data_IF_907504419193
#
_entry.id   IF_907504419193
#
_cell.length_a   1.000
_cell.length_b   1.000
_cell.length_c   1.000
_cell.angle_alpha   90.00
_cell.angle_beta   90.00
_cell.angle_gamma   90.00
#
_symmetry.space_group_name_H-M   'P 1'
#
loop_
_entity.id
_entity.type
_entity.pdbx_description
1 polymer ?
#
# COMPACT_ATOMS: atom_id res chain seq x y z
N UNK A 1 16.35 14.78 -9.43
CA UNK A 1 17.30 14.40 -8.55
C UNK A 1 15.99 13.56 -7.21
N UNK A 2 15.41 14.39 -6.28
CA UNK A 2 14.65 13.47 -5.35
C UNK A 2 13.53 12.44 -5.81
N UNK A 3 13.17 12.27 -6.45
CA UNK A 3 12.91 10.75 -7.00
C UNK A 3 13.57 10.06 -7.26
N UNK A 4 14.52 9.92 -7.55
CA UNK A 4 15.88 9.24 -7.68
C UNK A 4 16.40 8.89 -6.22
N UNK A 5 16.49 10.06 -5.11
CA UNK A 5 16.92 9.31 -4.16
C UNK A 5 15.98 8.71 -3.52
N UNK A 6 14.49 8.83 -3.01
CA UNK A 6 13.61 8.42 -2.42
C UNK A 6 13.42 6.63 -2.99
N UNK A 7 13.67 6.95 -4.18
CA UNK A 7 13.45 5.64 -5.05
C UNK A 7 14.75 4.40 -5.44
N UNK A 8 15.45 4.71 -4.62
CA UNK A 8 16.89 4.26 -4.67
C UNK A 8 17.95 4.30 -3.54
N UNK A 9 17.84 5.37 -2.28
CA UNK A 9 18.71 5.50 -1.31
C UNK A 9 17.94 4.08 -0.80
N UNK A 10 19.02 3.19 -0.32
CA UNK A 10 18.89 1.82 0.25
C UNK A 10 18.19 1.84 1.79
N UNK A 11 18.05 3.19 2.36
CA UNK A 11 17.44 3.61 3.41
C UNK A 11 16.10 3.88 3.23
N UNK A 12 15.90 4.41 2.34
CA UNK A 12 14.15 5.13 2.07
C UNK A 12 13.18 4.10 2.50
N UNK A 13 12.27 4.93 3.26
CA UNK A 13 11.10 4.33 3.85
C UNK A 13 10.10 3.61 2.58
N UNK A 14 9.96 4.17 1.66
CA UNK A 14 9.77 3.88 0.15
C UNK A 14 9.92 2.77 -0.43
N UNK A 15 11.22 1.72 0.24
CA UNK A 15 11.37 0.86 -0.54
C UNK A 15 11.28 -0.57 0.51
N UNK A 16 11.32 -0.27 2.12
CA UNK A 16 10.55 -1.24 2.95
C UNK A 16 9.02 -1.54 3.26
N UNK A 17 8.36 -0.62 2.89
CA UNK A 17 6.88 -0.93 3.28
C UNK A 17 6.10 -0.35 1.50
N UNK A 18 4.53 -1.44 1.36
CA UNK A 18 3.68 -1.02 0.88
C UNK A 18 2.64 0.55 1.27
N UNK A 19 2.56 1.65 0.87
CA UNK A 19 2.18 2.64 1.37
C UNK A 19 0.77 3.30 0.40
N UNK A 20 -0.08 3.20 1.06
CA UNK A 20 -1.31 4.01 0.05
C UNK A 20 -2.22 5.23 1.31
N UNK A 21 -2.79 5.98 0.26
CA UNK A 21 -3.10 6.88 1.10
C UNK A 21 -4.23 7.59 -0.30
N UNK A 22 -5.54 7.46 0.31
CA UNK A 22 -6.96 8.22 -0.44
C UNK A 22 -7.42 9.07 0.84
N UNK A 23 -7.54 10.42 0.33
CA UNK A 23 -8.71 11.06 0.98
C UNK A 23 -10.03 11.11 0.43
N UNK A 24 -11.06 10.85 0.98
CA UNK A 24 -13.13 10.39 0.78
C UNK A 24 -13.28 12.60 0.22
N UNK A 25 -14.34 12.21 -0.18
CA UNK A 25 -15.77 13.58 -0.09
C UNK A 25 -15.86 14.37 1.04
N UNK A 26 -16.26 13.43 2.37
CA UNK A 26 -16.86 13.68 3.23
C UNK A 26 -15.78 14.03 4.57
N UNK A 27 -14.38 14.41 4.21
CA UNK A 27 -13.20 14.58 4.69
C UNK A 27 -12.67 13.41 6.02
N UNK A 28 -13.07 12.16 5.39
CA UNK A 28 -12.39 11.03 5.86
C UNK A 28 -10.96 11.12 4.64
N UNK A 29 -10.87 9.73 5.13
CA UNK A 29 -9.26 8.94 4.24
C UNK A 29 -9.50 7.59 4.98
N UNK A 30 -8.72 6.56 3.47
CA UNK A 30 -8.05 5.58 3.93
C UNK A 30 -6.56 5.69 3.69
N UNK A 31 -5.80 4.79 4.38
CA UNK A 31 -4.40 4.33 4.73
C UNK A 31 -4.41 2.67 4.53
N UNK A 32 -3.17 2.30 3.98
CA UNK A 32 -2.90 0.84 3.87
C UNK A 32 -0.85 1.30 4.41
N UNK A 33 -0.92 -0.12 5.06
CA UNK A 33 0.72 0.35 5.54
C UNK A 33 0.91 -1.20 4.72
N UNK A 34 1.40 -2.00 4.05
CA UNK A 34 1.53 -2.98 4.17
C UNK A 34 0.37 -3.88 4.07
N UNK A 35 0.01 -4.50 4.65
CA UNK A 35 -1.47 -5.18 4.94
C UNK A 35 -2.46 -4.70 6.07
N UNK A 36 -1.93 -3.62 6.76
CA UNK A 36 -2.42 -2.85 7.42
C UNK A 36 -3.75 -1.69 7.02
N UNK A 37 -4.87 -1.94 6.64
CA UNK A 37 -5.85 -0.94 6.40
C UNK A 37 -6.59 -0.44 7.32
N UNK A 38 -6.85 1.09 7.43
CA UNK A 38 -7.34 2.07 8.09
C UNK A 38 -8.28 2.85 7.39
N UNK A 39 -9.25 2.97 8.02
CA UNK A 39 -10.52 3.70 7.26
C UNK A 39 -10.64 5.04 8.73
N UNK A 40 -10.18 6.31 8.05
CA UNK A 40 -10.59 7.20 9.06
C UNK A 40 -12.09 8.04 8.84
N UNK A 41 -13.22 8.83 9.42
CA UNK A 41 -14.09 9.51 9.41
C UNK A 41 -13.58 10.92 10.36
N UNK A 42 -13.25 12.04 9.74
CA UNK A 42 -13.32 13.12 10.48
C UNK A 42 -12.55 12.99 11.63
N UNK A 43 -11.67 12.60 11.30
CA UNK A 43 -10.32 12.44 11.97
C UNK A 43 -9.98 11.13 13.12
N UNK A 44 -11.24 9.91 13.39
CA UNK A 44 -11.79 8.86 14.10
C UNK A 44 -11.23 7.97 13.39
N UNK A 45 -10.78 6.49 13.70
CA UNK A 45 -10.65 5.42 13.27
C UNK A 45 -12.31 4.66 13.34
N UNK A 46 -12.61 4.75 12.39
CA UNK A 46 -14.20 3.96 11.79
C UNK A 46 -14.09 2.63 11.43
N UNK A 47 -12.86 1.75 10.67
CA UNK A 47 -12.40 0.67 10.52
C UNK A 47 -11.01 0.45 10.71
N UNK A 48 -10.51 -1.12 11.06
CA UNK A 48 -9.07 -0.90 11.05
C UNK A 48 -8.87 -2.67 11.16
N UNK A 49 -8.43 -3.28 9.94
CA UNK A 49 -8.53 -4.43 9.43
C UNK A 49 -6.94 -4.72 9.29
N UNK A 50 -6.72 -6.05 9.61
CA UNK A 50 -5.24 -6.46 9.03
C UNK A 50 -5.80 -7.71 7.43
N UNK A 51 -5.30 -7.16 6.50
CA UNK A 51 -5.86 -8.12 5.68
C UNK A 51 -5.08 -9.49 5.38
N UNK A 52 -5.82 -10.59 4.85
CA UNK A 52 -5.36 -11.77 5.62
C UNK A 52 -4.56 -12.33 4.49
N UNK A 53 -4.19 -11.52 3.55
CA UNK A 53 -3.43 -12.50 2.33
C UNK A 53 -3.31 -11.30 0.98
N UNK A 54 -2.51 -11.97 0.22
CA UNK A 54 -2.07 -11.11 -1.25
C UNK A 54 -3.00 -10.72 -2.28
N UNK A 55 -4.35 -11.80 -2.26
CA UNK A 55 -5.58 -11.88 -3.24
C UNK A 55 -6.41 -10.46 -2.35
N UNK A 56 -6.48 -10.72 -1.45
CA UNK A 56 -7.52 -9.54 -0.41
C UNK A 56 -6.63 -8.40 -0.54
N UNK A 57 -5.60 -8.28 -0.56
CA UNK A 57 -5.03 -6.94 -0.93
C UNK A 57 -4.86 -6.08 -2.24
N UNK A 58 -4.60 -7.17 -3.20
CA UNK A 58 -5.42 -6.77 -4.35
C UNK A 58 -6.64 -6.10 -4.58
N UNK A 59 -7.55 -7.02 -4.44
CA UNK A 59 -8.76 -6.00 -4.24
C UNK A 59 -9.09 -5.05 -3.56
N UNK A 60 -8.39 -4.91 -2.64
CA UNK A 60 -8.45 -3.66 -1.89
C UNK A 60 -8.03 -2.64 -2.43
N UNK A 61 -6.48 -2.13 -3.09
CA UNK A 61 -6.40 -1.47 -4.51
C UNK A 61 -6.63 -1.07 -4.96
N UNK A 62 -7.66 -1.96 -5.67
CA UNK A 62 -9.13 -1.87 -6.63
C UNK A 62 -10.10 -1.27 -5.93
N UNK A 63 -10.60 -1.81 -5.05
CA UNK A 63 -12.23 -0.99 -4.86
C UNK A 63 -11.79 -0.19 -4.03
N UNK A 64 -10.79 -0.48 -2.65
CA UNK A 64 -11.01 0.86 -1.94
C UNK A 64 -10.22 2.10 -2.73
N UNK A 65 -8.83 1.99 -3.53
CA UNK A 65 -8.22 2.47 -3.21
C UNK A 65 -8.15 2.97 -4.81
N UNK A 66 -8.71 2.21 -5.89
CA UNK A 66 -9.29 2.93 -6.71
C UNK A 66 -7.85 2.57 -7.71
N UNK A 67 -7.42 1.55 -7.64
CA UNK A 67 -5.60 1.25 -8.79
C UNK A 67 -6.61 0.77 -9.58
N UNK A 68 -6.25 1.72 -10.96
CA UNK A 68 -6.24 0.18 -12.49
C UNK A 68 -5.27 -0.56 -12.38
N UNK A 69 -5.27 -1.83 -12.12
CA UNK A 69 -4.29 -2.84 -11.97
C UNK A 69 -4.21 -3.14 -13.51
N UNK A 70 -5.35 -3.09 -14.20
CA UNK A 70 -5.29 -3.58 -15.43
C UNK A 70 -4.94 -2.68 -17.13
N UNK A 71 -4.48 -1.70 -16.83
CA UNK A 71 -4.04 -0.74 -17.54
C UNK A 71 -2.69 -1.11 -18.39
N UNK A 72 -2.88 -0.97 -19.67
CA UNK A 72 -1.91 -1.79 -21.00
C UNK A 72 -0.39 -1.91 -20.55
N UNK A 73 0.28 -0.45 -19.95
CA UNK A 73 1.52 0.06 -19.82
C UNK A 73 1.87 0.28 -18.43
N UNK A 74 0.66 0.68 -17.52
CA UNK A 74 1.48 0.48 -15.51
C UNK A 74 0.64 -0.28 -14.82
N UNK A 75 -0.37 -1.42 -15.51
CA UNK A 75 -0.78 -2.50 -15.14
C UNK A 75 0.06 -3.46 -13.93
N UNK A 76 -0.17 -3.81 -12.99
CA UNK A 76 0.59 -5.20 -12.44
C UNK A 76 -0.14 -6.22 -11.97
N UNK A 77 0.03 -7.41 -12.31
CA UNK A 77 -0.36 -8.98 -11.65
C UNK A 77 -0.75 -8.86 -10.04
N UNK A 78 -1.50 -10.21 -9.88
CA UNK A 78 -1.29 -10.01 -8.71
C UNK A 78 -0.12 -11.11 -7.78
N UNK A 79 0.24 -11.69 -9.22
CA UNK A 79 1.90 -12.11 -8.82
C UNK A 79 2.82 -11.03 -8.49
N UNK A 80 2.85 -10.42 -9.12
CA UNK A 80 3.94 -9.13 -9.16
C UNK A 80 4.00 -8.86 -7.80
N UNK A 81 2.41 -7.92 -7.32
CA UNK A 81 1.90 -7.79 -5.96
C UNK A 81 2.97 -8.61 -5.12
N UNK A 82 2.51 -10.09 -5.11
CA UNK A 82 2.70 -11.03 -4.38
C UNK A 82 4.04 -11.27 -4.00
N UNK A 83 5.25 -11.22 -5.25
CA UNK A 83 6.61 -10.78 -5.16
C UNK A 83 7.15 -9.41 -4.38
N UNK A 84 6.53 -8.98 -4.27
CA UNK A 84 6.60 -7.20 -3.61
C UNK A 84 6.37 -7.74 -2.06
N UNK A 85 5.00 -8.48 -1.70
CA UNK A 85 5.02 -8.58 -0.26
C UNK A 85 5.87 -9.66 0.23
N UNK A 86 6.27 -10.56 -0.30
CA UNK A 86 7.33 -11.54 -0.27
C UNK A 86 8.66 -10.88 0.59
N UNK A 87 9.16 -9.75 -0.45
CA UNK A 87 10.60 -8.65 -0.56
C UNK A 87 10.41 -8.24 1.16
N UNK A 88 9.13 -7.94 1.70
CA UNK A 88 9.17 -6.98 2.86
C UNK A 88 9.11 -8.11 3.98
N UNK A 89 8.86 -8.93 4.14
CA UNK A 89 8.61 -10.40 5.02
C UNK A 89 9.98 -10.83 5.24
N UNK A 90 10.52 -10.97 4.36
CA UNK A 90 12.12 -11.22 4.35
C UNK A 90 13.30 -9.94 5.22
N UNK A 91 12.66 -9.21 5.26
CA UNK A 91 13.23 -7.69 5.64
C UNK A 91 12.51 -7.03 7.00
N UNK A 92 12.89 -7.81 7.70
CA UNK A 92 11.89 -7.29 8.95
C UNK A 92 13.01 -6.19 9.86
N UNK A 93 14.12 -5.42 9.66
CA UNK A 93 15.36 -4.88 10.03
C UNK A 93 14.48 -2.98 9.11
N UNK A 94 13.86 -3.13 8.33
CA UNK A 94 13.89 -2.18 7.45
C UNK A 94 12.81 -1.04 7.92
N UNK A 95 11.95 -1.51 9.28
CA UNK A 95 11.42 -0.19 9.55
C UNK A 95 11.20 0.25 11.35
N UNK A 96 12.51 -0.04 11.90
CA UNK A 96 13.14 0.52 13.48
C UNK A 96 13.91 2.34 13.16
#
# INVERSE_FOLDING_TARGET
>A
MGNFWSAHWPQSHFRHHLLMCRHLPDGGKMTLTNFHFTHWDNAHVVEKIDLPDVPALYEALQTRFGIGVDDARYGFTEGELAAVMAAFDTHPEAGK
#
